data_IF_987190155274
#
_entry.id   IF_987190155274
#
_cell.length_a   1.000
_cell.length_b   1.000
_cell.length_c   1.000
_cell.angle_alpha   90.00
_cell.angle_beta   90.00
_cell.angle_gamma   90.00
#
_symmetry.space_group_name_H-M   'P 1'
#
loop_
_entity.id
_entity.type
_entity.pdbx_description
1 polymer ?
#
# COMPACT_ATOMS: atom_id res chain seq x y z
N UNK A 1 -14.20 9.19 21.33
CA UNK A 1 -13.22 7.97 21.15
C UNK A 1 -12.25 8.70 21.23
N UNK A 2 -11.00 8.21 21.42
CA UNK A 2 -9.49 8.31 20.63
C UNK A 2 -9.30 8.20 19.77
N UNK A 3 -8.37 8.87 19.24
CA UNK A 3 -7.58 8.58 18.07
C UNK A 3 -7.11 6.93 17.62
N UNK A 4 -6.57 6.62 18.61
CA UNK A 4 -6.24 4.92 18.75
C UNK A 4 -7.15 4.34 18.97
N UNK A 5 -8.28 4.10 19.69
CA UNK A 5 -9.68 3.32 19.70
C UNK A 5 -10.08 3.24 18.35
N UNK A 6 -10.06 4.66 17.47
CA UNK A 6 -10.52 4.78 16.27
C UNK A 6 -9.75 4.05 15.07
N UNK A 7 -8.46 4.10 15.48
CA UNK A 7 -7.64 3.25 14.53
C UNK A 7 -8.01 1.51 15.07
N UNK A 8 -8.05 1.16 15.93
CA UNK A 8 -7.98 -0.18 16.46
C UNK A 8 -9.60 -0.69 15.92
N UNK A 9 -10.47 0.20 16.15
CA UNK A 9 -11.91 -0.27 15.28
C UNK A 9 -12.05 -0.81 14.07
N UNK A 10 -11.37 0.36 13.09
CA UNK A 10 -10.88 0.46 11.98
C UNK A 10 -9.91 -0.90 11.40
N UNK A 11 -9.15 -1.30 12.12
CA UNK A 11 -8.35 -2.24 11.44
C UNK A 11 -8.69 -3.56 12.25
N UNK A 12 -9.29 -3.77 13.16
CA UNK A 12 -10.38 -4.99 13.50
C UNK A 12 -11.49 -5.34 12.44
N UNK A 13 -11.90 -4.51 11.62
CA UNK A 13 -13.67 -4.11 11.12
C UNK A 13 -13.24 -4.82 9.44
N UNK A 14 -11.90 -3.43 8.88
CA UNK A 14 -12.15 -3.90 7.90
C UNK A 14 -10.83 -4.80 6.97
N UNK A 15 -11.33 -5.14 5.70
CA UNK A 15 -10.72 -5.97 5.36
C UNK A 15 -9.12 -5.85 4.79
N UNK A 16 -8.44 -6.92 4.52
CA UNK A 16 -7.10 -6.84 4.45
C UNK A 16 -6.85 -5.91 3.01
N UNK A 17 -5.67 -5.40 2.64
CA UNK A 17 -5.82 -4.87 1.18
C UNK A 17 -5.09 -5.82 0.16
N UNK A 18 -4.73 -7.13 1.01
CA UNK A 18 -4.74 -8.14 -0.12
C UNK A 18 -5.68 -8.95 -0.07
N UNK A 19 -6.96 -8.77 -0.05
CA UNK A 19 -8.11 -9.45 -0.02
C UNK A 19 -8.91 -8.76 -0.58
N UNK A 20 -8.55 -7.67 -0.98
CA UNK A 20 -9.30 -6.76 -2.35
C UNK A 20 -8.30 -6.76 -3.30
N UNK A 21 -7.23 -7.47 -3.30
CA UNK A 21 -6.19 -7.14 -4.75
C UNK A 21 -6.52 -8.94 -5.50
N UNK A 22 -5.79 -9.04 -6.48
CA UNK A 22 -5.26 -8.07 -7.88
C UNK A 22 -5.87 -7.00 -8.26
N UNK A 23 -5.33 -5.74 -8.34
CA UNK A 23 -5.92 -4.91 -9.78
C UNK A 23 -5.08 -4.93 -11.08
N UNK A 24 -5.53 -4.55 -12.13
CA UNK A 24 -4.88 -4.36 -13.15
C UNK A 24 -5.04 -3.34 -14.14
N UNK A 25 -4.32 -2.68 -13.95
CA UNK A 25 -4.36 -1.20 -14.81
C UNK A 25 -4.80 -1.75 -16.48
N UNK A 26 -4.68 -0.27 -16.85
CA UNK A 26 -5.17 -0.52 -18.72
C UNK A 26 -3.67 -0.68 -19.33
N UNK A 27 -2.87 -0.57 -18.73
CA UNK A 27 -1.41 -0.54 -19.36
C UNK A 27 -0.81 -2.32 -19.22
N UNK A 28 -1.59 -2.78 -18.23
CA UNK A 28 -1.48 -4.50 -18.11
C UNK A 28 -0.28 -4.38 -16.57
N UNK A 29 0.31 -2.81 -15.83
CA UNK A 29 0.60 -3.14 -14.73
C UNK A 29 -0.37 -4.02 -13.21
N UNK A 30 -0.13 -4.76 -13.06
CA UNK A 30 -0.62 -5.72 -12.08
C UNK A 30 -0.09 -4.85 -10.34
N UNK A 31 -0.92 -4.81 -9.72
CA UNK A 31 -1.34 -4.23 -8.14
C UNK A 31 -1.85 -6.14 -7.69
N UNK A 32 -0.42 -6.37 -6.70
CA UNK A 32 -0.60 -7.91 -6.10
C UNK A 32 -1.17 -7.33 -4.65
N UNK A 33 -0.44 -6.74 -4.15
CA UNK A 33 -0.43 -6.22 -2.96
C UNK A 33 0.15 -4.88 -2.30
N UNK A 34 -0.47 -4.40 -1.02
CA UNK A 34 -0.35 -2.99 -0.50
C UNK A 34 0.08 -2.85 0.67
N UNK A 35 1.81 -2.76 0.78
CA UNK A 35 2.37 -3.09 1.91
C UNK A 35 3.26 -1.98 2.33
N UNK A 36 3.24 -1.89 3.64
CA UNK A 36 3.94 -0.47 4.39
C UNK A 36 5.22 -1.15 4.85
N UNK A 37 5.87 0.44 5.68
CA UNK A 37 7.22 0.46 6.61
C UNK A 37 6.54 0.88 7.66
N UNK A 38 7.52 0.84 8.71
CA UNK A 38 6.97 0.50 10.18
C UNK A 38 7.85 1.76 10.18
N UNK A 39 7.66 3.25 10.56
CA UNK A 39 8.50 4.22 10.62
C UNK A 39 9.31 4.31 11.73
N UNK A 40 8.68 3.66 13.13
CA UNK A 40 9.66 3.33 14.56
C UNK A 40 10.40 2.66 14.21
N UNK A 41 10.39 1.27 13.68
CA UNK A 41 11.09 0.15 13.84
C UNK A 41 12.02 -0.37 12.16
N UNK A 42 11.43 0.40 11.12
CA UNK A 42 11.58 -0.19 9.67
C UNK A 42 11.41 -1.63 9.30
N UNK A 43 10.48 -2.29 10.04
CA UNK A 43 9.76 -3.43 9.57
C UNK A 43 8.62 -3.16 8.24
N UNK A 44 8.83 -4.33 7.73
CA UNK A 44 7.42 -4.02 6.69
C UNK A 44 6.26 -5.34 6.98
N UNK A 45 5.35 -4.49 6.59
CA UNK A 45 4.31 -4.37 6.76
C UNK A 45 3.11 -5.37 5.83
N UNK A 46 2.83 -6.30 5.84
CA UNK A 46 1.57 -6.93 4.38
C UNK A 46 0.42 -7.91 5.23
N UNK A 47 -0.34 -7.94 4.22
CA UNK A 47 -1.06 -9.60 4.16
C UNK A 47 -1.88 -8.94 5.35
N UNK A 48 -2.10 -9.84 6.60
CA UNK A 48 -3.36 -9.38 7.72
C UNK A 48 -3.21 -8.54 8.49
N UNK A 49 -2.39 -7.47 8.70
CA UNK A 49 -1.34 -6.44 8.85
C UNK A 49 -1.54 -5.08 8.15
N UNK A 50 -1.90 -5.29 7.31
CA UNK A 50 -2.56 -3.77 6.38
C UNK A 50 -3.74 -3.86 5.59
N UNK A 51 -4.87 -3.51 6.61
CA UNK A 51 -5.99 -3.14 6.62
C UNK A 51 -6.57 -1.76 6.16
N UNK A 52 -8.11 -1.33 5.47
CA UNK A 52 -8.08 -0.55 5.25
C UNK A 52 -9.38 -0.71 3.48
N UNK A 53 -10.04 -0.01 3.26
CA UNK A 53 -10.82 -0.21 2.08
C UNK A 53 -9.64 0.58 0.58
N UNK A 54 -9.89 0.01 -0.09
CA UNK A 54 -10.00 -0.14 -1.47
C UNK A 54 -10.88 -0.03 -2.77
N UNK A 55 -10.75 1.84 -3.00
CA UNK A 55 -12.09 2.16 -3.69
C UNK A 55 -11.09 1.84 -5.39
N UNK A 56 -11.57 1.07 -6.09
CA UNK A 56 -11.44 1.06 -7.29
C UNK A 56 -12.10 1.15 -8.74
N UNK A 57 -12.69 2.12 -8.40
CA UNK A 57 -14.29 2.53 -9.36
C UNK A 57 -13.22 3.77 -10.70
N UNK A 58 -12.44 3.64 -10.40
CA UNK A 58 -11.39 4.49 -11.42
C UNK A 58 -10.63 3.25 -11.90
N UNK A 59 -10.61 3.63 -13.84
CA UNK A 59 -9.77 2.41 -14.07
C UNK A 59 -8.60 2.22 -13.95
N UNK A 60 -8.19 3.61 -14.10
CA UNK A 60 -6.75 4.28 -13.82
C UNK A 60 -6.40 4.21 -12.21
N UNK A 61 -6.74 4.21 -11.58
CA UNK A 61 -6.35 4.85 -10.16
C UNK A 61 -7.20 3.97 -9.04
N UNK A 62 -6.20 2.98 -8.14
CA UNK A 62 -7.09 2.52 -6.64
C UNK A 62 -6.43 3.97 -5.94
N UNK A 63 -7.50 3.94 -5.36
CA UNK A 63 -7.36 4.64 -4.11
C UNK A 63 -7.78 4.06 -2.89
N UNK A 64 -6.54 3.97 -1.77
CA UNK A 64 -6.72 3.40 -0.68
C UNK A 64 -7.23 4.06 1.05
N UNK A 65 -7.62 3.70 1.57
CA UNK A 65 -7.24 4.42 3.08
C UNK A 65 -7.88 2.93 4.20
N UNK A 66 -6.72 3.06 5.35
CA UNK A 66 -6.50 2.04 6.54
C UNK A 66 -5.47 2.15 7.41
N UNK A 67 -5.47 0.91 8.21
CA UNK A 67 -4.40 1.07 8.61
C UNK A 67 -3.26 -0.30 8.90
N UNK A 68 -2.16 -0.13 8.99
CA UNK A 68 -1.10 -1.15 9.52
C UNK A 68 -0.92 -1.12 11.26
N UNK A 69 -0.36 -2.58 11.18
CA UNK A 69 -0.31 -2.88 12.63
C UNK A 69 1.07 -3.31 12.41
N UNK A 70 1.79 -2.88 12.95
CA UNK A 70 3.51 -3.41 13.02
C UNK A 70 4.05 -4.73 14.14
N UNK A 71 4.39 -5.46 14.01
CA UNK A 71 3.94 -6.54 14.58
C UNK A 71 5.47 -6.57 15.61
N UNK A 72 6.22 -6.21 15.29
CA UNK A 72 7.43 -5.87 16.60
C UNK A 72 7.58 -4.84 17.36
N UNK A 73 6.82 -3.39 16.99
CA UNK A 73 6.93 -2.60 18.03
C UNK A 73 5.34 -2.13 18.80
N UNK A 74 4.34 -3.27 17.74
CA UNK A 74 3.06 -3.04 18.19
C UNK A 74 2.18 -1.04 18.01
N UNK A 75 3.17 -0.69 17.28
CA UNK A 75 2.49 0.45 16.34
C UNK A 75 1.48 0.24 15.39
N UNK A 76 0.09 0.98 15.80
CA UNK A 76 -0.57 1.17 14.98
C UNK A 76 -0.59 2.55 14.06
N UNK A 77 -0.94 3.06 12.57
CA UNK A 77 -0.56 4.14 11.86
C UNK A 77 -1.62 4.22 11.06
N UNK A 78 -1.85 5.22 10.22
CA UNK A 78 -2.32 5.05 9.43
C UNK A 78 -1.89 5.27 7.99
N UNK A 79 -2.65 4.87 7.28
CA UNK A 79 -2.12 4.22 5.36
C UNK A 79 -3.02 4.88 4.90
N UNK A 80 -2.86 5.66 3.54
CA UNK A 80 -3.88 6.72 2.79
C UNK A 80 -3.13 7.23 1.49
N UNK A 81 -3.53 6.33 0.41
CA UNK A 81 -2.74 7.23 -0.86
C UNK A 81 -3.63 6.64 -1.95
N UNK A 82 -3.03 6.80 -3.13
CA UNK A 82 -3.35 6.24 -4.05
C UNK A 82 -2.26 5.41 -5.47
N UNK A 83 -2.70 4.90 -6.26
CA UNK A 83 -1.95 4.23 -7.33
C UNK A 83 -2.41 4.46 -8.51
N UNK A 84 -1.69 5.43 -9.31
CA UNK A 84 -2.54 5.75 -10.64
C UNK A 84 -1.44 5.09 -11.62
N UNK A 85 -1.98 4.39 -12.40
CA UNK A 85 -1.42 3.95 -14.18
C UNK A 85 -0.65 5.19 -14.67
N UNK A 86 1.16 4.52 -14.89
CA UNK A 86 1.45 5.92 -15.30
C UNK A 86 2.48 4.85 -16.24
N UNK A 87 2.42 5.40 -17.97
CA UNK A 87 3.50 4.90 -18.84
C UNK A 87 3.10 3.42 -18.98
N UNK A 88 4.23 2.63 -18.77
CA UNK A 88 3.57 1.29 -19.01
C UNK A 88 4.19 0.61 -17.42
N UNK A 89 3.67 1.52 -16.48
CA UNK A 89 4.31 1.57 -14.82
C UNK A 89 3.15 1.70 -14.32
N UNK A 90 3.29 2.17 -13.21
CA UNK A 90 2.21 2.45 -11.83
C UNK A 90 2.96 3.84 -11.46
N UNK A 91 2.33 5.13 -10.60
CA UNK A 91 2.80 5.65 -9.57
C UNK A 91 1.91 5.30 -8.28
N UNK A 92 3.23 5.57 -6.75
CA UNK A 92 2.26 5.23 -5.73
C UNK A 92 2.58 7.27 -5.81
N UNK A 93 0.78 7.83 -5.33
CA UNK A 93 0.77 9.25 -4.45
C UNK A 93 0.46 9.31 -3.19
N UNK A 94 1.01 9.91 -2.07
CA UNK A 94 0.42 9.66 -0.64
C UNK A 94 0.82 11.50 -0.34
N UNK A 95 0.11 11.59 0.53
CA UNK A 95 0.27 13.27 1.34
C UNK A 95 1.54 13.30 2.18
N UNK A 96 2.54 14.40 2.38
CA UNK A 96 3.81 14.22 2.73
C UNK A 96 3.72 16.06 3.00
N UNK A 97 3.73 16.49 4.02
CA UNK A 97 3.34 17.92 4.58
C UNK A 97 2.32 18.54 4.10
N UNK A 98 1.23 17.79 4.20
CA UNK A 98 -0.03 18.28 3.01
C UNK A 98 -0.23 18.81 1.92
N UNK A 99 1.42 17.91 1.19
CA UNK A 99 1.24 18.35 -0.41
C UNK A 99 1.00 16.73 -1.04
N UNK A 100 0.66 16.12 -1.92
CA UNK A 100 0.54 15.15 -3.03
C UNK A 100 2.45 14.88 -3.65
N UNK A 101 2.60 14.12 -3.15
CA UNK A 101 4.31 13.52 -3.61
C UNK A 101 3.86 12.27 -4.11
N UNK A 102 4.86 11.66 -4.75
CA UNK A 102 4.51 10.16 -5.55
C UNK A 102 6.07 9.86 -6.13
N UNK A 103 6.19 8.38 -6.25
CA UNK A 103 7.20 7.20 -6.37
C UNK A 103 6.61 6.82 -7.96
N UNK A 104 7.07 6.63 -8.58
CA UNK A 104 7.06 6.13 -9.65
C UNK A 104 7.73 4.33 -9.40
N UNK A 105 6.96 3.43 -9.53
CA UNK A 105 7.48 2.17 -10.14
C UNK A 105 8.54 2.01 -11.54
N UNK A 106 9.37 2.42 -11.03
CA UNK A 106 9.92 1.69 -12.33
C UNK A 106 10.40 0.11 -12.04
N UNK A 107 9.87 -0.18 -13.44
CA UNK A 107 9.84 -1.73 -14.19
C UNK A 107 11.55 -1.49 -14.59
N UNK A 108 12.25 -1.79 -14.06
CA UNK A 108 13.47 -1.74 -14.47
C UNK A 108 13.66 -3.01 -15.22
N UNK A 109 14.12 -2.72 -16.64
CA UNK A 109 13.99 -4.12 -17.23
C UNK A 109 14.80 -5.53 -17.26
N UNK A 110 15.61 -5.27 -16.05
CA UNK A 110 16.19 -6.45 -15.80
C UNK A 110 15.60 -7.58 -15.17
N UNK A 111 14.24 -7.38 -14.78
CA UNK A 111 13.27 -8.49 -13.83
C UNK A 111 12.40 -9.13 -14.45
N UNK A 112 12.54 -9.04 -15.98
CA UNK A 112 11.76 -9.92 -17.03
C UNK A 112 12.32 -10.73 -17.36
N UNK A 113 13.66 -11.18 -16.41
CA UNK A 113 14.47 -12.50 -16.80
C UNK A 113 14.65 -13.20 -15.73
N UNK A 114 14.08 -12.82 -14.55
CA UNK A 114 14.03 -13.61 -13.54
C UNK A 114 12.68 -14.04 -12.89
N UNK A 115 11.92 -14.11 -13.95
CA UNK A 115 10.81 -14.99 -13.97
C UNK A 115 10.75 -16.73 -13.65
N UNK A 116 11.13 -17.08 -12.25
CA UNK A 116 11.20 -18.42 -12.31
C UNK A 116 10.75 -18.99 -10.99
N UNK A 117 10.64 -18.47 -9.95
CA UNK A 117 10.76 -19.42 -8.28
C UNK A 117 10.50 -18.11 -7.23
N UNK A 118 10.54 -17.15 -7.13
CA UNK A 118 10.38 -16.63 -5.85
C UNK A 118 9.47 -15.32 -6.06
N UNK A 119 7.96 -15.74 -5.89
CA UNK A 119 6.86 -14.90 -5.57
C UNK A 119 6.82 -14.27 -4.63
N UNK A 120 6.67 -12.87 -4.69
CA UNK A 120 6.32 -11.40 -4.13
C UNK A 120 7.30 -10.72 -4.13
N UNK A 121 6.63 -9.25 -5.08
CA UNK A 121 6.98 -8.24 -5.14
C UNK A 121 6.56 -7.33 -3.80
N UNK A 122 7.15 -6.84 -3.11
CA UNK A 122 7.28 -6.59 -1.66
C UNK A 122 8.11 -5.15 -1.58
N UNK A 123 7.15 -4.17 -1.51
CA UNK A 123 7.56 -2.48 -1.59
C UNK A 123 6.61 -1.89 0.44
N UNK A 124 8.18 -1.70 1.01
CA UNK A 124 7.82 -0.92 2.37
C UNK A 124 8.02 0.21 1.96
N UNK A 125 6.51 0.99 2.37
CA UNK A 125 6.76 2.69 2.08
C UNK A 125 6.10 3.46 3.58
N UNK A 126 7.08 4.56 3.55
CA UNK A 126 6.57 4.99 5.15
C UNK A 126 5.69 6.26 5.04
N UNK A 127 4.69 6.43 5.45
CA UNK A 127 3.94 7.21 5.60
C UNK A 127 3.84 8.10 6.64
N UNK A 128 3.68 9.71 6.50
CA UNK A 128 4.01 10.73 7.33
C UNK A 128 2.41 10.36 8.46
N UNK A 129 2.70 9.39 9.72
CA UNK A 129 1.37 10.30 10.76
C UNK A 129 1.54 11.52 10.76
N UNK A 130 0.41 12.24 10.54
CA UNK A 130 -0.49 13.02 11.05
C UNK A 130 -0.48 12.99 12.30
#
# INVERSE_FOLDING_TARGET
MSKLAMMKERFIKEPTFHSQLPFTFGNGFLVEDIMGECKQCGETICGDFARGNLNTAYTNTIVFDGHCLCQKCLTIFPVNGRIKEHKTNAKFEYIHKGRWVYKTFESSSLWRRIKANLKRFCFPFKIDAQ
#
